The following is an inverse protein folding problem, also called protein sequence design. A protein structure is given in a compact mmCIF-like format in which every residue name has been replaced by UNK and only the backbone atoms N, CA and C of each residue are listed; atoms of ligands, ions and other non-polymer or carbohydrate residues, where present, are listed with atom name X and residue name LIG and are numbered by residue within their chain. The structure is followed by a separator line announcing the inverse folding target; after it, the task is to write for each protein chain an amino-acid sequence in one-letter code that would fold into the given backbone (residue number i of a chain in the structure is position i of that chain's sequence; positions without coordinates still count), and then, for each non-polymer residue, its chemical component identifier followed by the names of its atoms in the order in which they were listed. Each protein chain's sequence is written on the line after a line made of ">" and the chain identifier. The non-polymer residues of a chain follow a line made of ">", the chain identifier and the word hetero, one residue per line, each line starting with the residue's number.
data_IF_769064956193
#
_entry.id   IF_769064956193
#
_cell.length_a   1.000
_cell.length_b   1.000
_cell.length_c   1.000
_cell.angle_alpha   90.00
_cell.angle_beta   90.00
_cell.angle_gamma   90.00
#
_symmetry.space_group_name_H-M   'P 1'
#
loop_
_entity.id
_entity.type
_entity.pdbx_description
1 polymer ?
#
# COMPACT_ATOMS: atom_id res chain seq x y z
N UNK A 1 12.27 -7.08 -0.63
CA UNK A 1 11.46 -7.88 -1.71
C UNK A 1 12.25 -7.62 -3.30
N UNK A 2 12.20 -6.71 -3.58
CA UNK A 2 13.33 -6.76 -4.83
C UNK A 2 14.83 -7.93 -4.73
N UNK A 3 15.66 -7.63 -3.67
CA UNK A 3 16.84 -8.56 -3.81
C UNK A 3 16.51 -10.13 -4.09
N UNK A 4 15.16 -10.48 -3.41
CA UNK A 4 14.68 -12.03 -2.76
C UNK A 4 14.23 -11.83 -4.20
N UNK A 5 13.28 -10.99 -5.32
CA UNK A 5 12.31 -11.75 -6.53
C UNK A 5 14.13 -11.91 -7.75
N UNK A 6 14.76 -10.61 -8.04
CA UNK A 6 16.02 -10.68 -8.30
C UNK A 6 16.95 -12.21 -8.48
N UNK A 7 17.15 -12.32 -7.21
CA UNK A 7 18.05 -13.71 -6.72
C UNK A 7 16.96 -14.65 -6.66
N UNK A 8 16.10 -14.92 -6.95
CA UNK A 8 15.07 -16.14 -6.77
C UNK A 8 14.66 -16.43 -8.48
N UNK A 9 14.57 -14.96 -9.42
CA UNK A 9 14.41 -15.28 -10.93
C UNK A 9 15.96 -15.65 -11.26
N UNK A 10 17.37 -15.09 -10.72
CA UNK A 10 18.34 -15.23 -11.25
C UNK A 10 18.77 -17.06 -11.12
N UNK A 11 18.24 -17.59 -10.14
CA UNK A 11 18.57 -19.03 -10.05
C UNK A 11 17.83 -19.59 -11.30
N UNK A 12 16.24 -19.38 -11.22
CA UNK A 12 15.60 -20.08 -12.00
C UNK A 12 15.89 -19.57 -13.03
N UNK A 13 16.55 -18.79 -13.97
CA UNK A 13 17.26 -18.55 -14.98
C UNK A 13 18.32 -19.71 -15.31
N UNK A 14 19.48 -19.45 -14.53
CA UNK A 14 20.74 -20.37 -14.41
C UNK A 14 20.50 -21.84 -14.31
N UNK A 15 19.15 -21.98 -13.62
CA UNK A 15 18.43 -23.61 -13.86
C UNK A 15 17.93 -23.53 -15.15
N UNK A 16 17.17 -23.10 -15.82
CA UNK A 16 16.60 -23.14 -16.60
C UNK A 16 17.62 -23.37 -18.00
N UNK A 17 18.52 -22.61 -17.86
CA UNK A 17 19.96 -22.47 -19.29
C UNK A 17 20.50 -23.66 -18.57
N UNK A 18 20.74 -24.01 -17.73
CA UNK A 18 21.46 -24.97 -17.13
C UNK A 18 20.47 -26.41 -18.11
N UNK A 19 19.77 -26.84 -17.94
CA UNK A 19 18.71 -27.68 -18.30
C UNK A 19 18.82 -27.78 -19.91
N UNK A 20 18.72 -26.46 -20.49
CA UNK A 20 18.74 -26.18 -22.01
C UNK A 20 19.85 -26.84 -22.97
N UNK A 21 20.58 -26.22 -22.35
CA UNK A 21 22.01 -25.71 -22.90
C UNK A 21 22.75 -27.21 -22.38
N UNK A 22 23.15 -27.74 -21.40
CA UNK A 22 23.87 -28.39 -20.64
C UNK A 22 23.48 -30.10 -20.33
N UNK A 23 22.39 -29.86 -20.44
CA UNK A 23 21.45 -31.47 -20.50
C UNK A 23 22.31 -31.74 -19.17
N UNK A 24 22.07 -31.20 -17.56
CA UNK A 24 22.39 -31.53 -16.42
C UNK A 24 21.49 -32.67 -15.67
N UNK A 25 22.19 -33.91 -15.09
CA UNK A 25 21.38 -34.60 -14.62
C UNK A 25 20.25 -34.07 -13.57
N UNK A 26 18.72 -34.37 -14.09
CA UNK A 26 17.93 -33.95 -13.07
C UNK A 26 18.15 -33.79 -11.46
N UNK A 27 18.62 -34.91 -10.22
CA UNK A 27 18.83 -33.92 -9.43
C UNK A 27 19.49 -32.54 -9.12
N UNK A 28 20.29 -31.83 -10.10
CA UNK A 28 21.48 -30.92 -9.98
C UNK A 28 20.05 -29.83 -10.57
N UNK A 29 19.39 -30.33 -11.26
CA UNK A 29 18.03 -29.16 -12.18
C UNK A 29 17.05 -28.89 -10.52
N UNK A 30 16.74 -30.11 -10.12
CA UNK A 30 15.79 -30.00 -9.71
C UNK A 30 16.45 -29.49 -8.36
N UNK A 31 17.55 -29.35 -7.81
CA UNK A 31 18.50 -28.26 -6.31
C UNK A 31 18.11 -26.93 -6.97
N UNK A 32 18.50 -26.40 -8.18
CA UNK A 32 18.46 -25.36 -8.50
C UNK A 32 16.57 -24.70 -8.24
N UNK A 33 15.80 -25.33 -8.76
CA UNK A 33 14.41 -25.55 -8.86
C UNK A 33 13.93 -24.85 -6.96
N UNK A 34 13.95 -25.88 -6.72
CA UNK A 34 13.36 -25.64 -5.29
C UNK A 34 14.28 -25.09 -5.02
N UNK A 35 15.30 -24.71 -4.99
CA UNK A 35 15.78 -23.75 -3.88
C UNK A 35 15.40 -22.23 -4.00
N UNK A 36 15.44 -22.16 -5.63
CA UNK A 36 14.00 -20.65 -6.52
C UNK A 36 12.66 -20.57 -5.90
N UNK A 37 12.29 -22.00 -5.84
CA UNK A 37 11.03 -22.12 -5.74
C UNK A 37 10.85 -21.45 -3.73
N UNK A 38 11.91 -21.77 -2.90
CA UNK A 38 12.09 -21.44 -1.22
C UNK A 38 12.29 -20.42 -0.88
N UNK A 39 13.05 -19.60 -2.29
CA UNK A 39 13.14 -18.00 -2.00
C UNK A 39 12.07 -16.81 -2.58
N UNK A 40 11.40 -17.30 -3.62
CA UNK A 40 10.65 -17.04 -4.10
C UNK A 40 8.75 -17.54 -3.61
N UNK A 41 8.53 -18.53 -2.91
CA UNK A 41 7.07 -19.09 -2.92
C UNK A 41 7.59 -19.21 -1.51
N UNK A 42 8.30 -19.55 -0.12
CA UNK A 42 8.63 -19.79 0.89
C UNK A 42 7.63 -18.81 2.00
N UNK A 43 7.30 -17.47 1.77
CA UNK A 43 6.93 -16.66 2.36
C UNK A 43 5.35 -17.01 1.69
N UNK A 44 5.11 -17.30 0.86
CA UNK A 44 3.18 -17.56 0.08
C UNK A 44 3.15 -18.66 0.75
N UNK A 45 4.05 -19.88 1.05
CA UNK A 45 3.66 -20.81 1.63
C UNK A 45 3.55 -20.72 3.00
N UNK A 46 4.22 -20.20 3.64
CA UNK A 46 3.82 -20.21 5.01
C UNK A 46 2.81 -19.16 5.52
N UNK A 47 2.46 -18.01 4.68
CA UNK A 47 1.14 -17.48 5.03
C UNK A 47 -0.18 -18.00 4.82
N UNK A 48 0.11 -19.40 3.58
CA UNK A 48 -1.38 -20.02 3.39
C UNK A 48 -1.41 -20.49 4.42
N UNK A 49 0.00 -21.70 4.90
CA UNK A 49 -0.40 -22.63 6.53
C UNK A 49 -0.74 -21.37 7.45
N UNK A 50 -0.30 -20.29 7.64
CA UNK A 50 -0.74 -19.44 8.94
C UNK A 50 -2.05 -18.96 8.55
N UNK A 51 -2.49 -18.79 7.61
CA UNK A 51 -4.51 -18.20 7.27
C UNK A 51 -4.90 -19.16 7.57
N UNK A 52 -4.59 -20.95 6.72
CA UNK A 52 -5.55 -21.93 7.43
C UNK A 52 -5.54 -22.10 8.69
N UNK A 53 -4.32 -22.31 9.60
CA UNK A 53 -4.87 -22.34 10.94
C UNK A 53 -5.74 -20.97 11.82
N UNK A 54 -6.43 -20.16 11.27
CA UNK A 54 -6.79 -18.80 11.44
C UNK A 54 -8.53 -19.22 10.84
N UNK A 55 -8.48 -19.91 10.04
CA UNK A 55 -9.86 -20.74 9.80
C UNK A 55 -10.08 -19.78 8.43
N UNK A 56 -8.84 -19.26 7.40
CA UNK A 56 -9.29 -18.31 6.26
C UNK A 56 -8.35 -19.23 5.31
N UNK A 57 -8.87 -20.67 4.94
CA UNK A 57 -8.91 -21.44 4.09
C UNK A 57 -8.61 -21.43 2.53
N UNK A 58 -9.83 -20.78 2.39
CA UNK A 58 -9.41 -20.23 0.54
C UNK A 58 -9.32 -18.60 0.29
N UNK A 59 -7.81 -18.41 0.46
CA UNK A 59 -7.53 -17.37 -0.13
C UNK A 59 -6.46 -17.38 -1.17
N UNK A 60 -5.47 -16.57 -1.72
CA UNK A 60 -4.98 -16.20 -3.04
C UNK A 60 -3.88 -17.42 -2.93
N UNK A 61 -3.36 -16.75 -1.58
CA UNK A 61 -1.66 -17.70 -0.76
C UNK A 61 -2.16 -19.37 -0.71
N UNK A 62 -3.30 -20.04 -0.07
CA UNK A 62 -4.24 -21.28 -0.74
C UNK A 62 -3.63 -21.99 -2.08
N UNK A 63 -4.53 -20.97 -2.76
CA UNK A 63 -4.55 -21.52 -4.07
C UNK A 63 -3.05 -21.72 -5.07
N UNK A 64 -2.33 -20.63 -4.96
CA UNK A 64 -1.06 -20.49 -5.50
C UNK A 64 -0.01 -21.56 -4.36
N UNK A 65 -0.30 -21.80 -3.86
CA UNK A 65 0.42 -22.86 -2.89
C UNK A 65 -0.19 -24.47 -3.21
N UNK A 66 -1.23 -24.54 -3.80
CA UNK A 66 -2.06 -25.91 -3.37
C UNK A 66 -1.62 -26.15 -5.21
N UNK A 67 -1.46 -25.15 -5.89
CA UNK A 67 -1.23 -24.91 -7.55
C UNK A 67 0.23 -25.72 -7.59
N UNK A 68 1.34 -24.52 -7.04
CA UNK A 68 2.71 -25.24 -7.24
C UNK A 68 3.36 -26.31 -6.74
N UNK A 69 2.77 -26.59 -5.35
CA UNK A 69 3.32 -27.91 -4.67
C UNK A 69 2.52 -29.23 -5.40
N UNK A 70 1.14 -28.99 -5.98
CA UNK A 70 0.60 -30.06 -7.12
C UNK A 70 1.32 -30.10 -8.47
N UNK A 71 1.63 -29.07 -8.88
CA UNK A 71 3.18 -29.36 -10.22
C UNK A 71 4.18 -30.09 -9.59
N UNK A 72 4.84 -29.87 -8.57
CA UNK A 72 5.87 -30.34 -8.39
C UNK A 72 5.55 -31.91 -7.74
N UNK A 73 4.66 -32.31 -7.22
CA UNK A 73 3.86 -33.49 -7.28
C UNK A 73 3.65 -34.65 -8.28
N UNK A 74 3.09 -33.89 -10.01
CA UNK A 74 3.10 -34.49 -11.17
C UNK A 74 4.17 -34.03 -11.88
N UNK A 75 5.80 -33.71 -11.29
CA UNK A 75 6.56 -33.72 -12.08
C UNK A 75 6.84 -32.08 -12.81
N UNK A 76 5.99 -31.58 -12.85
CA UNK A 76 6.25 -30.20 -13.46
C UNK A 76 6.98 -28.71 -13.13
N UNK A 77 8.25 -29.28 -12.68
CA UNK A 77 8.83 -28.14 -11.70
C UNK A 77 9.18 -26.93 -12.12
N UNK A 78 9.53 -26.83 -13.85
CA UNK A 78 9.96 -25.53 -13.85
C UNK A 78 8.80 -24.39 -14.04
N UNK A 79 7.54 -25.39 -14.37
CA UNK A 79 6.05 -24.80 -14.48
C UNK A 79 5.83 -24.20 -13.00
N UNK A 80 5.80 -24.90 -12.02
CA UNK A 80 5.84 -24.71 -10.83
C UNK A 80 6.61 -23.31 -10.49
N UNK A 81 7.53 -22.97 -10.69
CA UNK A 81 9.26 -21.92 -9.97
C UNK A 81 8.43 -20.81 -11.26
N UNK A 82 7.81 -20.99 -12.23
CA UNK A 82 7.58 -20.19 -12.88
C UNK A 82 6.32 -18.81 -12.59
N UNK A 83 4.96 -20.21 -12.22
CA UNK A 83 3.93 -19.62 -11.99
C UNK A 83 4.51 -18.60 -10.46
N UNK A 84 4.87 -19.60 -9.59
CA UNK A 84 5.71 -18.57 -8.32
C UNK A 84 6.22 -16.93 -8.26
N UNK A 85 7.27 -16.69 -9.55
CA UNK A 85 7.97 -16.05 -9.89
C UNK A 85 7.06 -14.88 -10.36
N UNK A 86 6.13 -15.44 -11.58
CA UNK A 86 5.03 -14.41 -12.19
C UNK A 86 4.48 -13.69 -10.80
N UNK A 87 3.81 -14.58 -10.11
CA UNK A 87 3.13 -14.14 -8.68
C UNK A 87 3.63 -12.90 -8.36
N UNK A 88 4.89 -13.25 -7.67
CA UNK A 88 6.04 -12.44 -6.97
C UNK A 88 6.07 -11.07 -7.81
N UNK A 89 6.30 -11.49 -9.50
CA UNK A 89 6.35 -10.02 -10.11
C UNK A 89 4.99 -9.41 -10.10
N UNK A 90 4.34 -9.68 -9.77
CA UNK A 90 2.88 -9.12 -9.58
C UNK A 90 2.52 -8.34 -8.39
N UNK A 91 3.05 -8.97 -7.43
CA UNK A 91 2.59 -8.42 -5.75
C UNK A 91 3.83 -7.69 -5.78
N UNK A 92 4.84 -7.27 -6.48
CA UNK A 92 5.85 -6.49 -6.41
C UNK A 92 5.21 -5.35 -6.85
N UNK A 93 4.79 -5.17 -8.10
CA UNK A 93 4.31 -4.35 -8.63
C UNK A 93 2.86 -3.77 -8.42
N UNK A 94 2.34 -4.61 -7.80
CA UNK A 94 1.12 -4.16 -6.61
C UNK A 94 1.97 -2.87 -5.31
N UNK A 95 2.84 -3.30 -4.80
CA UNK A 95 3.31 -2.95 -3.63
C UNK A 95 3.76 -1.79 -3.86
N UNK A 96 4.68 -1.43 -5.51
CA UNK A 96 4.46 -0.01 -5.71
C UNK A 96 3.90 0.72 -6.06
N UNK A 97 2.49 0.44 -6.42
CA UNK A 97 1.51 1.37 -7.11
C UNK A 97 0.94 1.69 -5.62
N UNK A 98 0.92 0.52 -4.61
CA UNK A 98 0.39 1.03 -3.25
C UNK A 98 1.24 2.29 -2.38
N UNK A 99 2.57 1.78 -2.45
CA UNK A 99 3.62 2.80 -1.85
C UNK A 99 3.52 4.13 -2.30
N UNK A 100 3.60 4.27 -3.80
CA UNK A 100 3.54 5.53 -4.77
C UNK A 100 2.20 6.31 -4.16
N UNK A 101 1.07 5.97 -4.40
CA UNK A 101 -0.19 6.43 -3.86
C UNK A 101 -0.41 6.55 -2.03
N UNK A 102 0.48 5.74 -1.65
CA UNK A 102 0.22 6.42 0.00
C UNK A 102 1.10 7.32 0.42
N UNK A 103 2.38 7.56 -0.50
CA UNK A 103 3.15 9.18 -0.26
C UNK A 103 2.08 10.10 -0.25
N UNK A 104 1.78 10.09 -1.28
CA UNK A 104 0.75 11.33 -2.12
C UNK A 104 -0.20 11.68 -0.25
N UNK A 105 -0.79 10.41 0.44
CA UNK A 105 -1.74 11.07 1.85
C UNK A 105 -0.29 11.10 2.86
N UNK A 106 0.93 10.50 3.33
CA UNK A 106 1.68 10.88 3.56
C UNK A 106 2.29 12.66 4.13
N UNK A 107 2.32 12.96 2.66
CA UNK A 107 2.54 14.62 2.52
C UNK A 107 1.66 15.31 3.15
N UNK A 108 0.30 14.96 2.64
CA UNK A 108 -0.64 15.48 3.70
C UNK A 108 -0.68 15.48 5.14
N UNK A 109 -0.24 14.55 5.68
CA UNK A 109 0.43 14.42 7.08
C UNK A 109 1.42 15.85 7.43
N UNK A 110 2.31 16.06 6.41
CA UNK A 110 3.62 16.70 6.96
C UNK A 110 2.84 18.12 7.60
N UNK A 111 1.54 18.63 7.49
CA UNK A 111 0.70 19.86 7.47
C UNK A 111 0.98 19.74 9.26
N UNK A 112 1.40 19.31 10.01
CA UNK A 112 0.99 18.87 11.49
C UNK A 112 2.02 19.62 11.71
N UNK A 113 2.18 20.94 12.80
CA UNK A 113 3.01 21.47 13.30
C UNK A 113 3.53 20.87 14.43
N UNK A 114 4.98 20.52 14.43
CA UNK A 114 5.76 19.63 15.58
C UNK A 114 5.61 20.36 17.38
N UNK A 115 5.54 21.91 16.93
CA UNK A 115 5.76 22.96 18.59
C UNK A 115 5.49 24.09 18.39
N UNK A 116 4.96 25.04 19.00
CA UNK A 116 4.28 26.34 19.06
C UNK A 116 5.29 26.72 19.97
N UNK A 117 6.50 28.00 19.67
CA UNK A 117 6.70 28.98 20.35
C UNK A 117 5.76 29.88 20.81
N UNK A 118 5.98 30.23 22.29
CA UNK A 118 4.57 30.97 22.90
C UNK A 118 5.05 32.21 23.70
N UNK A 119 4.55 33.18 23.79
CA UNK A 119 5.21 34.13 24.67
C UNK A 119 4.44 34.17 26.12
N UNK A 120 5.06 33.90 27.13
CA UNK A 120 4.43 33.61 28.58
C UNK A 120 5.28 34.36 29.99
N UNK A 121 4.88 35.59 30.27
CA UNK A 121 5.24 36.52 31.31
C UNK A 121 6.87 37.04 30.71
N UNK A 122 6.52 37.63 29.83
CA UNK A 122 7.94 37.86 29.13
C UNK A 122 9.02 37.09 28.03
N UNK A 123 8.58 35.44 28.42
CA UNK A 123 9.52 34.71 27.92
C UNK A 123 9.62 34.07 26.70
N UNK A 124 9.79 33.50 26.10
CA UNK A 124 9.66 32.58 24.67
C UNK A 124 9.68 31.12 25.25
N UNK A 125 8.80 30.05 25.21
CA UNK A 125 8.77 28.80 25.69
C UNK A 125 8.32 28.45 24.34
N UNK A 126 8.88 27.37 23.61
CA UNK A 126 8.49 26.42 23.05
C UNK A 126 7.77 24.91 23.83
N UNK A 127 6.41 24.67 23.47
CA UNK A 127 5.59 23.69 24.02
C UNK A 127 5.14 22.86 22.92
N UNK A 128 4.20 21.71 22.96
CA UNK A 128 3.37 21.17 22.39
C UNK A 128 2.27 22.36 22.10
N UNK A 129 1.99 22.20 20.56
CA UNK A 129 0.70 23.08 20.55
C UNK A 129 -0.65 22.84 20.89
N UNK A 130 -0.87 21.61 21.77
CA UNK A 130 -2.16 21.01 22.25
C UNK A 130 -1.80 21.58 23.16
N UNK A 131 -0.64 22.22 24.19
CA UNK A 131 -0.74 22.92 25.18
C UNK A 131 -0.43 24.11 25.10
N UNK A 132 -1.20 24.85 24.12
CA UNK A 132 -1.47 26.35 23.96
C UNK A 132 -2.91 26.54 24.31
N UNK A 133 -2.95 27.81 24.91
CA UNK A 133 -4.73 28.12 25.20
C UNK A 133 -4.84 28.93 24.33
N UNK A 134 -6.25 29.25 24.14
CA UNK A 134 -7.21 30.36 22.85
C UNK A 134 -6.56 31.73 23.84
N UNK A 135 -6.06 32.39 22.91
CA UNK A 135 -5.77 34.09 23.50
C UNK A 135 -4.52 34.01 23.94
N UNK A 136 -3.44 33.25 23.53
CA UNK A 136 -2.26 33.37 23.90
C UNK A 136 -1.70 33.80 22.42
N UNK A 137 -0.20 34.52 23.07
CA UNK A 137 0.80 34.90 21.97
C UNK A 137 1.56 33.88 21.49
N UNK A 138 1.68 33.25 19.99
CA UNK A 138 2.43 32.44 19.48
C UNK A 138 3.43 33.57 18.66
N UNK A 139 4.48 32.70 18.82
CA UNK A 139 5.59 33.79 17.33
C UNK A 139 5.84 32.57 16.45
N UNK A 140 5.55 32.85 15.05
CA UNK A 140 6.12 32.33 14.25
C UNK A 140 7.19 32.85 13.25
N UNK A 141 8.61 32.16 13.39
CA UNK A 141 9.88 32.56 12.22
C UNK A 141 9.48 32.51 10.87
N UNK A 142 10.39 32.83 10.17
CA UNK A 142 10.33 32.32 8.45
C UNK A 142 11.04 31.23 8.81
N UNK A 143 10.52 29.65 8.29
CA UNK A 143 10.34 28.86 7.46
C UNK A 143 9.92 27.82 8.97
N UNK A 144 8.91 28.24 9.97
CA UNK A 144 8.38 27.56 10.80
C UNK A 144 6.96 27.73 10.00
N UNK A 145 6.31 26.68 10.07
CA UNK A 145 4.56 26.09 10.28
C UNK A 145 3.28 27.02 10.95
N UNK A 146 2.57 27.50 10.97
CA UNK A 146 1.72 28.33 12.08
C UNK A 146 0.96 27.33 13.04
N UNK A 147 1.13 27.10 13.92
CA UNK A 147 1.10 25.83 14.70
C UNK A 147 -0.37 25.82 15.13
N UNK A 148 -1.45 27.10 15.66
CA UNK A 148 -2.84 27.23 15.71
C UNK A 148 -3.50 28.11 14.57
N UNK A 149 -4.90 28.59 14.23
CA UNK A 149 -5.07 29.24 13.69
C UNK A 149 -5.68 30.23 14.96
N UNK A 150 -5.19 31.92 14.25
CA UNK A 150 -4.74 32.70 14.82
C UNK A 150 -5.17 33.85 14.45
N UNK A 151 -5.04 35.22 14.60
CA UNK A 151 -4.94 36.67 14.20
C UNK A 151 -3.90 37.43 14.40
N UNK A 152 -2.68 37.59 13.02
CA UNK A 152 -1.80 38.30 13.18
C UNK A 152 -2.02 40.01 14.17
N UNK A 153 -1.22 39.80 14.96
CA UNK A 153 -1.04 40.66 16.16
C UNK A 153 0.06 42.34 15.76
N UNK A 154 1.29 41.47 14.80
CA UNK A 154 2.28 42.42 14.79
C UNK A 154 2.90 41.44 13.77
N UNK A 155 3.88 42.11 12.77
CA UNK A 155 4.58 41.66 11.83
C UNK A 155 3.86 41.47 10.15
N UNK A 156 4.53 41.25 9.32
CA UNK A 156 4.44 41.24 7.76
C UNK A 156 4.83 39.91 7.34
N UNK A 157 4.43 39.42 6.65
CA UNK A 157 5.21 37.91 6.18
C UNK A 157 4.12 37.72 5.05
N UNK A 158 4.80 36.61 4.18
CA UNK A 158 4.49 35.64 2.93
C UNK A 158 3.91 34.46 4.19
N UNK A 159 2.86 33.66 3.67
CA UNK A 159 2.64 32.85 3.93
C UNK A 159 2.29 31.47 2.54
N UNK A 160 3.22 30.60 2.54
CA UNK A 160 2.94 29.74 1.80
C UNK A 160 1.69 29.05 2.23
N UNK A 161 0.75 28.46 1.78
CA UNK A 161 -0.80 28.61 1.74
C UNK A 161 -0.86 26.90 1.10
N UNK A 162 -0.40 26.80 -0.09
CA UNK A 162 0.30 25.39 -0.85
C UNK A 162 -0.86 23.81 -0.31
N UNK A 163 -0.28 23.75 0.95
CA UNK A 163 -0.71 22.44 1.69
C UNK A 163 -2.08 22.48 2.30
N UNK A 164 -2.66 23.65 2.20
CA UNK A 164 -4.22 23.90 2.66
C UNK A 164 -5.23 24.38 1.44
N UNK A 165 -4.46 24.82 0.72
CA UNK A 165 -5.37 25.92 -1.03
C UNK A 165 -5.04 25.27 -2.32
N UNK A 166 -3.98 24.08 -2.23
CA UNK A 166 -3.21 23.94 -3.08
C UNK A 166 -2.80 25.57 -4.18
N UNK A 167 -2.89 26.77 -3.84
CA UNK A 167 -2.50 27.68 -4.31
C UNK A 167 -0.64 28.15 -4.38
N UNK A 168 -0.70 28.13 -5.36
CA UNK A 168 1.21 27.92 -5.57
C UNK A 168 1.48 29.63 -5.44
N UNK A 169 0.23 30.96 -5.28
CA UNK A 169 0.83 31.76 -4.81
C UNK A 169 0.90 32.02 -3.55
N UNK A 170 1.76 32.47 -2.92
CA UNK A 170 2.23 32.75 -1.63
C UNK A 170 1.67 34.30 -0.76
N UNK A 171 0.34 34.03 0.08
CA UNK A 171 -0.43 35.23 1.03
C UNK A 171 0.19 35.67 1.05
N UNK A 172 0.24 37.12 0.93
CA UNK A 172 0.17 38.18 1.80
C UNK A 172 -0.47 38.36 3.32
N UNK A 173 0.38 38.58 4.19
CA UNK A 173 -0.01 38.65 5.87
C UNK A 173 0.27 39.96 6.38
N UNK A 174 -1.13 40.87 7.18
CA UNK A 174 -0.27 41.80 7.63
C UNK A 174 -1.28 41.90 9.03
N UNK A 175 -1.24 42.76 9.88
CA UNK A 175 -1.89 43.30 11.30
C UNK A 175 -3.29 43.05 10.87
N UNK A 176 -4.03 42.37 11.68
CA UNK A 176 -5.45 42.36 11.69
C UNK A 176 -6.02 41.04 10.72
N UNK A 177 -4.74 40.20 9.89
CA UNK A 177 -5.38 39.51 8.98
C UNK A 177 -5.26 37.72 10.10
N UNK A 178 -5.96 36.93 9.11
CA UNK A 178 -6.17 35.60 9.51
C UNK A 178 -5.07 34.58 9.10
N UNK A 179 -4.36 34.17 10.26
CA UNK A 179 -2.89 33.24 9.64
C UNK A 179 -3.96 32.05 10.54
N UNK A 180 -4.07 30.65 9.48
CA UNK A 180 -4.16 29.30 9.31
C UNK A 180 -3.06 28.42 10.09
N UNK A 181 -3.47 27.23 10.51
CA UNK A 181 -2.83 26.51 10.88
C UNK A 181 -2.19 25.69 10.15
N UNK A 182 -1.36 25.16 9.78
CA UNK A 182 -0.26 24.02 8.75
C UNK A 182 0.02 25.07 7.71
N UNK A 183 0.20 26.58 7.32
CA UNK A 183 1.30 27.08 6.51
C UNK A 183 2.19 27.59 7.15
N UNK A 184 2.95 27.70 5.86
CA UNK A 184 4.59 27.73 6.21
C UNK A 184 4.69 29.90 5.79
N UNK A 185 5.14 30.01 7.44
CA UNK A 185 6.06 31.51 7.23
C UNK A 185 7.33 31.17 6.61
N UNK A 186 6.99 32.43 5.70
CA UNK A 186 8.32 32.73 4.47
C UNK A 186 9.04 33.68 4.74
N UNK A 187 8.98 34.77 5.22
CA UNK A 187 10.09 35.89 4.96
C UNK A 187 9.90 36.90 6.92
N UNK A 188 8.86 37.30 7.38
CA UNK A 188 8.94 37.76 8.66
C UNK A 188 8.46 37.28 9.38
N UNK A 189 8.84 37.31 10.79
CA UNK A 189 8.39 37.09 11.95
C UNK A 189 6.76 37.32 12.42
N UNK A 190 6.50 36.40 12.44
CA UNK A 190 4.66 37.30 12.85
C UNK A 190 4.54 36.63 14.56
N UNK A 191 3.70 37.62 15.20
CA UNK A 191 2.58 37.55 16.42
C UNK A 191 1.51 37.20 16.00
N UNK A 192 1.31 36.29 16.20
CA UNK A 192 -0.47 35.69 16.55
C UNK A 192 -0.99 35.57 17.52
N UNK A 193 -1.87 35.74 17.98
CA UNK A 193 -3.13 35.76 19.20
C UNK A 193 -4.29 34.58 18.53
N UNK A 194 -3.75 33.44 19.17
CA UNK A 194 -4.52 32.18 18.83
C UNK A 194 -6.09 32.47 19.23
N UNK A 195 -6.87 31.92 18.09
CA UNK A 195 -8.57 31.77 18.00
C UNK A 195 -9.19 30.54 18.05
N UNK A 196 -8.40 29.27 18.23
CA UNK A 196 -9.07 27.92 18.40
C UNK A 196 -8.11 27.26 18.95
N UNK A 197 -8.47 26.16 19.76
CA UNK A 197 -7.84 24.97 20.49
C UNK A 197 -7.23 24.13 19.70
N UNK A 198 -6.14 23.56 19.85
CA UNK A 198 -5.48 22.96 18.88
C UNK A 198 -6.35 22.07 17.91
N UNK A 199 -7.04 21.28 18.77
CA UNK A 199 -8.11 20.11 18.24
C UNK A 199 -8.99 20.85 17.00
N UNK A 200 -9.58 22.10 17.36
CA UNK A 200 -10.03 22.46 16.26
C UNK A 200 -9.50 23.66 15.05
N UNK A 201 -8.02 23.48 15.39
CA UNK A 201 -7.45 24.21 14.19
C UNK A 201 -7.91 23.20 13.24
N UNK A 202 -7.38 24.46 11.77
CA UNK A 202 -7.94 23.92 10.67
C UNK A 202 -6.73 22.59 10.25
N UNK A 203 -5.63 22.71 10.36
CA UNK A 203 -4.92 21.73 9.50
C UNK A 203 -5.03 20.26 11.02
N UNK A 204 -5.75 20.31 12.08
CA UNK A 204 -5.97 18.88 12.75
C UNK A 204 -7.45 18.65 12.39
N UNK A 205 -8.37 19.60 11.64
CA UNK A 205 -9.65 19.40 10.98
C UNK A 205 -9.31 18.68 9.57
N UNK A 206 -8.01 19.18 9.15
CA UNK A 206 -7.83 18.41 7.67
C UNK A 206 -7.49 16.96 8.34
N UNK A 207 -6.60 16.79 9.23
CA UNK A 207 -6.02 15.71 8.98
C UNK A 207 -7.02 14.48 9.82
N UNK A 208 -7.41 14.71 11.22
CA UNK A 208 -8.86 14.07 10.91
C UNK A 208 -9.69 13.76 10.30
N UNK A 209 -9.92 14.83 9.17
CA UNK A 209 -11.20 14.21 7.56
C UNK A 209 -10.32 13.07 7.17
N UNK A 210 -8.76 13.11 6.74
CA UNK A 210 -8.35 12.62 5.70
C UNK A 210 -8.14 10.93 6.82
N UNK A 211 -7.95 11.10 7.89
CA UNK A 211 -7.65 9.69 8.79
C UNK A 211 -9.36 9.13 9.15
N UNK A 212 -10.14 9.86 9.22
CA UNK A 212 -11.54 9.06 9.05
C UNK A 212 -12.38 8.54 7.93
N UNK A 213 -11.90 9.40 6.94
CA UNK A 213 -11.72 8.74 5.22
C UNK A 213 -11.05 7.66 4.88
N UNK A 214 -9.66 7.66 5.41
CA UNK A 214 -9.19 6.63 5.47
C UNK A 214 -9.22 5.38 6.50
N UNK A 215 -9.78 5.39 7.55
CA UNK A 215 -9.91 4.45 8.57
C UNK A 215 -11.69 3.70 8.07
N UNK A 216 -12.50 4.33 7.50
CA UNK A 216 -13.41 3.90 6.80
C UNK A 216 -13.47 3.20 5.48
N UNK A 217 -13.09 1.33 6.07
CA UNK A 217 -12.61 0.53 4.99
C UNK A 217 -14.07 0.43 4.20
N UNK A 218 -13.16 1.27 3.11
CA UNK A 218 -13.92 1.14 1.95
C UNK A 218 -15.02 -0.13 1.48
N UNK A 219 -16.09 0.70 1.55
CA UNK A 219 -17.30 -0.79 0.82
C UNK A 219 -16.32 -1.53 -0.27
N UNK A 220 -15.28 -1.48 -0.94
CA UNK A 220 -14.32 -1.95 -1.96
C UNK A 220 -14.03 -2.87 -1.26
N UNK A 221 -13.51 -3.14 -0.06
CA UNK A 221 -12.54 -3.66 0.38
C UNK A 221 -13.30 -4.95 0.98
N UNK A 222 -14.80 -4.91 1.28
CA UNK A 222 -15.69 -5.53 1.80
C UNK A 222 -16.03 -6.39 0.51
N UNK A 223 -16.09 -5.99 -0.44
CA UNK A 223 -16.36 -6.70 -1.81
C UNK A 223 -15.30 -7.82 -2.10
N UNK A 224 -14.17 -7.28 -1.87
CA UNK A 224 -12.96 -7.98 -2.25
C UNK A 224 -12.99 -9.58 -1.14
N UNK A 225 -13.39 -9.14 0.06
CA UNK A 225 -13.11 -10.16 0.96
C UNK A 225 -14.45 -11.02 0.84
N UNK A 226 -15.59 -10.57 0.01
CA UNK A 226 -16.87 -10.82 0.00
C UNK A 226 -16.87 -11.76 -1.31
N UNK A 227 -16.76 -11.42 -2.34
CA UNK A 227 -15.91 -11.91 -3.59
C UNK A 227 -15.19 -13.29 -3.63
N UNK A 228 -14.12 -12.85 -2.71
CA UNK A 228 -12.81 -14.20 -2.61
C UNK A 228 -13.61 -15.30 -1.71
N UNK A 229 -14.36 -15.14 -0.52
CA UNK A 229 -15.32 -16.16 0.12
C UNK A 229 -16.09 -16.90 -0.55
N UNK A 230 -16.52 -16.61 -2.35
CA UNK A 230 -17.35 -17.72 -3.12
C UNK A 230 -16.47 -17.61 -4.10
N UNK A 231 -16.01 -17.33 -5.02
CA UNK A 231 -15.29 -17.04 -5.86
C UNK A 231 -14.16 -18.52 -5.55
N UNK A 232 -13.69 -17.96 -4.82
CA UNK A 232 -12.26 -19.62 -4.41
C UNK A 232 -12.89 -20.88 -4.45
N UNK A 233 -13.99 -20.92 -3.59
CA UNK A 233 -14.61 -22.46 -3.65
C UNK A 233 -14.96 -22.91 -4.60
N UNK A 234 -15.71 -21.79 -5.40
CA UNK A 234 -16.15 -22.43 -7.16
C UNK A 234 -15.17 -22.68 -7.60
N UNK A 235 -14.46 -21.97 -7.48
CA UNK A 235 -13.07 -22.34 -8.58
C UNK A 235 -12.44 -23.73 -8.06
N UNK A 236 -12.45 -24.24 -7.12
CA UNK A 236 -11.71 -25.35 -6.23
C UNK A 236 -12.76 -26.56 -6.81
N UNK A 237 -13.90 -26.41 -6.24
CA UNK A 237 -14.49 -27.60 -7.24
C UNK A 237 -14.84 -27.51 -8.55
N UNK A 238 -14.49 -26.65 -9.14
CA UNK A 238 -14.68 -26.75 -10.53
C UNK A 238 -13.12 -27.69 -10.76
N UNK A 239 -11.82 -26.96 -10.79
CA UNK A 239 -10.74 -27.65 -10.74
C UNK A 239 -10.56 -29.19 -10.46
N UNK A 240 -11.05 -29.45 -9.10
CA UNK A 240 -11.56 -31.10 -8.70
C UNK A 240 -12.48 -31.94 -9.76
N UNK A 241 -13.55 -30.69 -10.21
CA UNK A 241 -14.82 -32.05 -11.37
C UNK A 241 -13.70 -31.78 -12.27
N UNK A 242 -12.93 -31.19 -13.05
CA UNK A 242 -12.32 -31.30 -14.80
C UNK A 242 -10.97 -31.98 -14.11
N UNK A 243 -10.46 -32.31 -13.05
CA UNK A 243 -9.23 -33.41 -12.59
C UNK A 243 -9.66 -34.71 -12.39
N UNK A 244 -11.27 -35.05 -12.05
CA UNK A 244 -11.63 -36.22 -12.05
C UNK A 244 -12.51 -37.09 -12.44
N UNK A 245 -13.28 -36.01 -12.85
CA UNK A 245 -14.56 -36.09 -14.23
C UNK A 245 -14.02 -37.13 -15.40
N UNK A 246 -13.49 -36.33 -16.11
CA UNK A 246 -12.94 -36.73 -17.25
C UNK A 246 -12.32 -37.78 -17.63
N UNK A 247 -11.17 -38.31 -16.28
CA UNK A 247 -10.61 -39.52 -16.63
C UNK A 247 -11.32 -40.56 -16.86
N UNK A 248 -12.78 -40.25 -15.59
CA UNK A 248 -13.32 -41.80 -15.28
C UNK A 248 -14.22 -41.78 -16.78
N UNK A 249 -14.75 -40.73 -17.08
CA UNK A 249 -16.08 -40.88 -18.33
C UNK A 249 -14.93 -41.24 -19.44
N UNK A 250 -14.04 -40.32 -20.06
CA UNK A 250 -13.34 -40.76 -21.15
C UNK A 250 -12.54 -41.37 -21.50
N UNK A 251 -11.52 -41.85 -20.13
CA UNK A 251 -10.64 -43.42 -20.35
C UNK A 251 -9.55 -42.50 -20.69
N UNK A 252 -9.17 -40.90 -20.26
CA UNK A 252 -7.88 -40.83 -20.61
C UNK A 252 -7.05 -40.61 -19.45
N UNK A 253 -5.37 -40.05 -19.29
CA UNK A 253 -4.46 -40.35 -18.47
C UNK A 253 -4.71 -39.44 -17.23
N UNK A 254 -4.96 -40.01 -15.89
CA UNK A 254 -4.87 -39.35 -14.52
C UNK A 254 -4.41 -37.81 -14.96
N UNK A 255 -2.74 -38.39 -14.92
CA UNK A 255 -1.49 -37.25 -14.64
C UNK A 255 -2.18 -35.73 -15.77
N UNK A 256 -2.61 -36.50 -17.09
CA UNK A 256 -2.98 -34.96 -17.84
C UNK A 256 -4.16 -34.30 -17.19
N UNK A 257 -4.72 -34.76 -17.27
CA UNK A 257 -6.39 -34.06 -16.34
C UNK A 257 -5.82 -33.59 -14.99
N UNK A 258 -5.08 -34.14 -14.00
CA UNK A 258 -4.60 -33.40 -12.96
C UNK A 258 -4.29 -32.51 -13.42
N UNK A 259 -2.98 -32.46 -14.02
CA UNK A 259 -2.34 -30.90 -14.46
C UNK A 259 -3.06 -30.33 -14.86
N UNK A 260 -4.30 -30.59 -16.05
CA UNK A 260 -5.19 -29.47 -16.16
C UNK A 260 -5.80 -29.14 -15.02
N UNK A 261 -6.15 -29.43 -14.41
CA UNK A 261 -7.03 -29.17 -13.03
C UNK A 261 -6.15 -27.83 -12.56
N UNK A 262 -4.17 -28.51 -12.07
CA UNK A 262 -3.37 -27.04 -11.24
C UNK A 262 -3.49 -26.12 -12.01
N UNK A 263 -3.75 -26.09 -13.85
CA UNK A 263 -3.25 -24.84 -14.33
C UNK A 263 -4.51 -23.82 -14.82
N UNK A 264 -5.32 -25.34 -14.32
CA UNK A 264 -7.08 -24.24 -14.13
C UNK A 264 -6.77 -23.49 -12.93
N UNK A 265 -6.56 -23.91 -11.85
CA UNK A 265 -6.32 -23.19 -10.64
C UNK A 265 -5.87 -21.92 -10.78
N UNK A 266 -4.17 -21.88 -11.16
CA UNK A 266 -3.55 -20.34 -11.56
C UNK A 266 -4.16 -19.47 -12.73
N UNK A 267 -4.81 -20.06 -13.74
CA UNK A 267 -5.47 -18.97 -14.33
C UNK A 267 -6.92 -18.35 -14.00
N UNK A 268 -7.27 -18.89 -12.77
CA UNK A 268 -8.31 -18.20 -12.11
C UNK A 268 -8.20 -17.27 -11.22
N UNK A 269 -6.95 -17.39 -11.28
CA UNK A 269 -6.51 -16.06 -9.68
C UNK A 269 -7.01 -14.92 -10.55
N UNK A 270 -7.58 -14.53 -8.93
CA UNK A 270 -8.66 -13.32 -9.96
C UNK A 270 -7.37 -11.55 -9.57
N UNK A 271 -6.39 -12.08 -9.43
CA UNK A 271 -5.14 -11.09 -9.30
C UNK A 271 -5.17 -9.84 -9.70
N UNK A 272 -6.14 -9.68 -11.12
CA UNK A 272 -6.45 -8.72 -11.99
C UNK A 272 -7.11 -7.70 -10.92
N UNK A 273 -8.13 -7.72 -10.87
CA UNK A 273 -9.37 -7.40 -9.90
C UNK A 273 -8.76 -7.43 -8.28
N UNK A 274 -8.07 -7.92 -7.56
CA UNK A 274 -7.55 -7.64 -6.37
C UNK A 274 -6.34 -6.22 -6.52
N UNK A 275 -6.02 -6.15 -7.74
CA UNK A 275 -4.44 -5.40 -8.32
C UNK A 275 -5.79 -3.95 -8.78
N UNK A 276 -6.49 -4.01 -9.46
CA UNK A 276 -7.08 -2.94 -9.88
C UNK A 276 -8.32 -2.31 -8.85
N UNK A 277 -8.60 -2.51 -7.43
CA UNK A 277 -9.48 -2.18 -7.12
C UNK A 277 -8.93 -1.30 -6.27
N UNK A 278 -7.87 -1.33 -5.26
CA UNK A 278 -6.84 -0.22 -4.70
C UNK A 278 -5.90 0.74 -5.41
N UNK A 279 -5.78 0.30 -6.54
CA UNK A 279 -5.34 1.31 -7.73
C UNK A 279 -6.39 2.60 -8.14
N UNK A 280 -7.62 2.01 -8.50
CA UNK A 280 -8.72 2.61 -8.25
C UNK A 280 -9.02 3.57 -7.56
N UNK A 281 -9.34 2.75 -6.41
CA UNK A 281 -9.68 4.04 -5.55
C UNK A 281 -8.41 5.04 -5.25
N UNK A 282 -6.81 4.69 -4.97
CA UNK A 282 -5.90 5.52 -4.30
C UNK A 282 -5.89 6.31 -5.69
N UNK A 283 -5.21 5.98 -7.06
CA UNK A 283 -5.58 6.82 -8.12
C UNK A 283 -7.04 7.96 -8.19
N UNK A 284 -7.70 7.52 -8.02
CA UNK A 284 -9.13 8.08 -8.17
C UNK A 284 -8.93 9.60 -7.14
N UNK A 285 -8.48 9.13 -5.35
CA UNK A 285 -8.19 10.57 -4.55
C UNK A 285 -6.81 10.86 -5.11
N UNK A 286 -6.11 10.29 -5.54
CA UNK A 286 -5.02 11.35 -6.39
C UNK A 286 -5.24 12.03 -7.40
N UNK A 287 -6.19 11.72 -7.70
CA UNK A 287 -6.90 12.54 -9.57
C UNK A 287 -7.22 13.52 -8.76
N UNK A 288 -8.82 13.43 -7.75
CA UNK A 288 -9.52 14.54 -7.48
C UNK A 288 -8.43 15.28 -6.46
N UNK A 289 -7.32 14.91 -5.55
CA UNK A 289 -6.58 15.90 -5.15
C UNK A 289 -5.78 16.68 -5.63
N UNK A 290 -4.85 16.53 -7.17
CA UNK A 290 -4.64 17.49 -8.18
C UNK A 290 -5.84 17.74 -8.66
N UNK A 291 -7.21 17.67 -9.52
CA UNK A 291 -7.99 18.75 -9.83
C UNK A 291 -8.56 19.58 -9.16
N UNK A 292 -8.49 19.46 -7.36
CA UNK A 292 -9.04 20.30 -6.45
C UNK A 292 -7.80 21.43 -6.14
N UNK A 293 -6.80 21.56 -6.72
CA UNK A 293 -5.53 22.34 -6.25
C UNK A 293 -5.73 22.78 -7.80
N UNK A 294 -6.18 22.84 -8.84
CA UNK A 294 -5.81 23.48 -10.01
C UNK A 294 -7.20 24.57 -10.16
#
# INVERSE_FOLDING_TARGET
>A
MTVRLATGAAIYAIGMALTVFAKVPLPIELAFLIVSYVILGGDVVWQAVRNISKGRVFDEHFLMSVSTIGAFVIGEYPEAVAVMLFYQVGEFFQSLAVKRSRKSISDLMDIRPDSATVRRNGELITISPENVSIGEIIIVKPGEKIPLDGVVLDGDSMLDTRALTGESVPRSVHKGDEALSGCMNQTGVLMIKTTKAFGESTASKIIDLVENASSRKAPTENFITTFARYYTPVVVILAAFLAILPPIILGGGWTEWIRRGFVFLVVSCPCALVISIPLTFFGGIGAASNEVFL
#
